data_IF_911406814163
#
_entry.id   IF_911406814163
#
_cell.length_a   1.000
_cell.length_b   1.000
_cell.length_c   1.000
_cell.angle_alpha   90.00
_cell.angle_beta   90.00
_cell.angle_gamma   90.00
#
_symmetry.space_group_name_H-M   'P 1'
#
loop_
_entity.id
_entity.type
_entity.pdbx_description
1 polymer ?
#
# COMPACT_ATOMS: atom_id res chain seq x y z
N UNK A 1 35.30 -103.84 -31.74
CA UNK A 1 34.19 -102.97 -31.29
C UNK A 1 34.32 -102.25 -30.53
N UNK A 2 35.78 -101.44 -29.96
CA UNK A 2 35.79 -100.39 -28.98
C UNK A 2 35.98 -99.16 -30.20
N UNK A 3 36.25 -99.18 -31.78
CA UNK A 3 35.77 -98.02 -32.88
C UNK A 3 34.10 -97.43 -32.97
N UNK A 4 33.61 -98.22 -32.80
CA UNK A 4 31.62 -97.79 -32.83
C UNK A 4 31.69 -96.60 -31.51
N UNK A 5 31.99 -97.16 -30.64
CA UNK A 5 31.93 -96.84 -28.97
C UNK A 5 32.29 -95.15 -29.03
N UNK A 6 33.69 -95.20 -29.47
CA UNK A 6 34.16 -94.11 -29.56
C UNK A 6 33.49 -93.09 -30.40
N UNK A 7 33.09 -93.14 -31.64
CA UNK A 7 32.43 -92.48 -32.51
C UNK A 7 30.85 -92.23 -32.32
N UNK A 8 30.26 -92.91 -31.78
CA UNK A 8 28.91 -92.47 -30.74
C UNK A 8 29.25 -91.27 -30.02
N UNK A 9 30.13 -91.81 -29.04
CA UNK A 9 30.66 -90.80 -28.03
C UNK A 9 30.49 -89.40 -28.77
N UNK A 10 31.78 -89.11 -29.55
CA UNK A 10 32.07 -88.34 -30.03
C UNK A 10 30.69 -87.43 -30.90
N UNK A 11 29.67 -88.21 -31.45
CA UNK A 11 28.66 -87.80 -32.17
C UNK A 11 27.83 -87.19 -30.74
N UNK A 12 27.89 -87.62 -29.64
CA UNK A 12 27.22 -87.20 -28.24
C UNK A 12 27.97 -85.90 -27.86
N UNK A 13 28.75 -85.97 -27.76
CA UNK A 13 29.74 -84.73 -27.16
C UNK A 13 29.38 -83.34 -28.65
N UNK A 14 29.78 -83.92 -29.80
CA UNK A 14 29.23 -82.93 -31.17
C UNK A 14 27.78 -82.40 -30.63
N UNK A 15 27.11 -83.10 -30.02
CA UNK A 15 25.54 -83.05 -30.48
C UNK A 15 25.03 -81.68 -29.05
N UNK A 16 25.71 -82.77 -28.21
CA UNK A 16 25.50 -81.44 -26.80
C UNK A 16 26.19 -80.34 -26.69
N UNK A 17 27.94 -80.16 -27.33
CA UNK A 17 28.28 -78.64 -28.02
C UNK A 17 27.38 -77.81 -29.06
N UNK A 18 26.84 -78.46 -29.67
CA UNK A 18 26.19 -77.62 -30.80
C UNK A 18 24.63 -77.44 -29.56
N UNK A 19 23.86 -78.33 -28.73
CA UNK A 19 22.74 -77.67 -27.97
C UNK A 19 23.10 -76.34 -26.91
N UNK A 20 24.33 -76.28 -26.58
CA UNK A 20 25.20 -75.04 -25.63
C UNK A 20 25.31 -73.84 -26.53
N UNK A 21 25.91 -74.36 -27.91
CA UNK A 21 26.17 -72.97 -28.72
C UNK A 21 24.77 -72.24 -28.90
N UNK A 22 23.48 -73.29 -29.21
CA UNK A 22 22.07 -72.85 -29.61
C UNK A 22 21.24 -72.20 -28.28
N UNK A 23 21.82 -72.68 -26.92
CA UNK A 23 21.12 -72.21 -26.24
C UNK A 23 21.97 -70.88 -25.51
N UNK A 24 23.27 -70.65 -26.01
CA UNK A 24 24.08 -69.45 -25.90
C UNK A 24 23.28 -68.66 -26.55
N UNK A 25 23.29 -68.72 -27.97
CA UNK A 25 22.65 -68.03 -29.14
C UNK A 25 20.90 -67.12 -28.67
N UNK A 26 20.62 -68.30 -27.61
CA UNK A 26 18.92 -68.35 -27.28
C UNK A 26 19.19 -66.88 -25.77
N UNK A 27 20.06 -67.21 -25.26
CA UNK A 27 20.58 -66.13 -24.08
C UNK A 27 20.58 -64.92 -24.49
N UNK A 28 21.57 -65.03 -24.96
CA UNK A 28 22.24 -63.69 -25.79
C UNK A 28 20.87 -62.92 -26.82
N UNK A 29 19.81 -63.90 -27.99
CA UNK A 29 18.54 -63.47 -27.69
C UNK A 29 17.96 -62.60 -26.84
N UNK A 30 17.52 -63.42 -25.39
CA UNK A 30 16.55 -63.23 -24.57
C UNK A 30 16.97 -61.83 -23.42
N UNK A 31 18.50 -61.91 -23.76
CA UNK A 31 19.19 -60.46 -23.35
C UNK A 31 19.42 -59.50 -24.00
N UNK A 32 19.21 -59.19 -25.38
CA UNK A 32 18.40 -57.99 -26.48
C UNK A 32 17.40 -57.92 -26.02
N UNK A 33 16.55 -58.56 -25.67
CA UNK A 33 14.95 -58.51 -25.70
C UNK A 33 14.66 -57.92 -24.38
N UNK A 34 15.48 -58.00 -23.22
CA UNK A 34 15.42 -57.96 -21.64
C UNK A 34 15.74 -56.08 -21.88
N UNK A 35 16.77 -55.98 -22.38
CA UNK A 35 17.60 -54.88 -22.56
C UNK A 35 16.31 -53.66 -23.34
N UNK A 36 15.88 -54.16 -24.77
CA UNK A 36 15.22 -53.22 -25.48
C UNK A 36 13.54 -53.57 -24.40
N UNK A 37 12.96 -54.31 -23.64
CA UNK A 37 12.19 -54.10 -23.01
C UNK A 37 12.38 -52.92 -21.87
N UNK A 38 13.52 -53.19 -21.29
CA UNK A 38 13.85 -52.50 -20.14
C UNK A 38 14.10 -50.38 -20.47
N UNK A 39 14.56 -50.82 -21.65
CA UNK A 39 14.34 -49.04 -22.25
C UNK A 39 13.03 -48.19 -23.03
N UNK A 40 11.96 -49.24 -23.25
CA UNK A 40 10.78 -48.71 -23.55
C UNK A 40 9.98 -48.81 -22.10
N UNK A 41 10.60 -49.54 -20.78
CA UNK A 41 10.10 -49.29 -19.79
C UNK A 41 10.59 -47.63 -19.33
N UNK A 42 11.33 -47.58 -19.22
CA UNK A 42 12.14 -46.31 -19.10
C UNK A 42 11.27 -44.48 -19.91
N UNK A 43 10.40 -44.86 -21.05
CA UNK A 43 10.71 -43.92 -22.49
C UNK A 43 8.77 -43.73 -21.76
N UNK A 44 8.37 -44.95 -21.60
CA UNK A 44 6.81 -45.02 -21.65
C UNK A 44 6.19 -43.42 -20.14
N UNK A 45 6.79 -43.74 -19.14
CA UNK A 45 6.51 -42.95 -18.42
C UNK A 45 6.49 -41.45 -18.46
N UNK A 46 7.62 -40.82 -19.33
CA UNK A 46 8.09 -39.65 -19.92
C UNK A 46 7.18 -39.04 -21.00
N UNK A 47 6.65 -40.29 -22.19
CA UNK A 47 5.45 -39.64 -22.76
C UNK A 47 4.67 -39.69 -22.04
N UNK A 48 3.91 -40.29 -21.23
CA UNK A 48 2.55 -40.26 -20.39
C UNK A 48 2.69 -38.94 -19.67
N UNK A 49 3.97 -38.36 -18.82
CA UNK A 49 3.84 -37.01 -18.34
C UNK A 49 4.21 -36.27 -19.77
N UNK A 50 4.45 -36.15 -20.89
CA UNK A 50 4.50 -35.25 -21.71
C UNK A 50 3.20 -34.97 -22.40
N UNK A 51 2.24 -35.99 -22.56
CA UNK A 51 0.85 -36.20 -22.86
C UNK A 51 0.00 -35.51 -22.18
N UNK A 52 0.30 -35.75 -21.01
CA UNK A 52 -0.82 -35.14 -19.62
C UNK A 52 -0.33 -33.40 -19.76
N UNK A 53 1.10 -33.60 -19.52
CA UNK A 53 1.48 -31.82 -19.68
C UNK A 53 0.92 -31.15 -21.01
N UNK A 54 0.82 -31.91 -22.07
CA UNK A 54 -0.01 -31.28 -23.22
C UNK A 54 -1.39 -31.23 -23.28
N UNK A 55 -1.72 -32.13 -22.98
CA UNK A 55 -3.23 -32.19 -22.75
C UNK A 55 -4.19 -30.85 -21.38
N UNK A 56 -3.10 -30.18 -20.71
CA UNK A 56 -3.10 -29.58 -19.65
C UNK A 56 -2.95 -28.43 -20.17
N UNK A 57 -1.72 -27.60 -20.86
CA UNK A 57 -1.67 -26.89 -21.82
C UNK A 57 -2.44 -26.53 -22.47
N UNK A 58 -3.40 -27.46 -23.42
CA UNK A 58 -4.56 -27.15 -24.03
C UNK A 58 -5.75 -26.61 -23.56
N UNK A 59 -5.97 -27.29 -22.41
CA UNK A 59 -6.85 -27.20 -21.69
C UNK A 59 -7.14 -25.32 -21.39
N UNK A 60 -6.16 -25.16 -21.12
CA UNK A 60 -5.82 -23.77 -20.26
C UNK A 60 -5.82 -22.82 -21.64
N UNK A 61 -5.28 -23.29 -22.24
CA UNK A 61 -5.14 -22.22 -23.55
C UNK A 61 -6.60 -22.09 -24.57
N UNK A 62 -7.49 -23.24 -24.43
CA UNK A 62 -8.91 -22.97 -24.94
C UNK A 62 -9.48 -22.80 -24.35
N UNK A 63 -9.64 -23.15 -22.91
CA UNK A 63 -9.66 -21.65 -21.86
C UNK A 63 -9.92 -20.18 -21.97
N UNK A 64 -9.03 -19.74 -21.84
CA UNK A 64 -8.34 -18.37 -22.20
C UNK A 64 -8.74 -18.02 -23.55
N UNK A 65 -8.83 -19.14 -24.45
CA UNK A 65 -9.24 -18.17 -26.06
C UNK A 65 -10.45 -17.72 -25.78
N UNK A 66 -11.49 -19.03 -25.12
CA UNK A 66 -13.09 -18.92 -24.81
C UNK A 66 -13.23 -17.54 -23.93
N UNK A 67 -12.54 -17.54 -23.07
CA UNK A 67 -12.65 -16.15 -22.13
C UNK A 67 -12.40 -14.68 -22.67
N UNK A 68 -11.39 -14.61 -23.59
CA UNK A 68 -10.83 -13.83 -24.86
C UNK A 68 -12.31 -13.24 -25.87
N UNK A 69 -12.57 -14.64 -26.27
CA UNK A 69 -13.90 -14.32 -27.28
C UNK A 69 -14.90 -14.02 -26.61
N UNK A 70 -15.40 -14.30 -25.69
CA UNK A 70 -16.51 -13.35 -24.75
C UNK A 70 -16.77 -12.21 -24.17
N UNK A 71 -14.82 -11.99 -23.68
CA UNK A 71 -15.09 -10.54 -23.38
C UNK A 71 -15.37 -9.34 -24.89
N UNK A 72 -14.40 -9.87 -25.98
CA UNK A 72 -14.69 -9.15 -27.38
C UNK A 72 -16.52 -8.98 -27.77
N UNK A 73 -17.11 -10.08 -27.76
CA UNK A 73 -18.89 -10.29 -27.83
C UNK A 73 -19.06 -9.26 -27.07
N UNK A 74 -18.93 -9.35 -25.50
CA UNK A 74 -19.40 -8.50 -24.67
C UNK A 74 -19.11 -6.96 -24.58
N UNK A 75 -17.95 -6.94 -25.24
CA UNK A 75 -17.39 -5.42 -26.03
C UNK A 75 -18.18 -4.94 -27.19
N UNK A 76 -18.29 -5.83 -28.26
CA UNK A 76 -19.22 -5.61 -28.93
C UNK A 76 -20.41 -5.08 -28.85
N UNK A 77 -20.89 -6.16 -28.22
CA UNK A 77 -22.89 -5.32 -27.70
C UNK A 77 -22.48 -4.14 -27.19
N UNK A 78 -21.75 -4.21 -26.09
CA UNK A 78 -21.95 -2.44 -25.44
C UNK A 78 -21.71 -1.77 -26.38
N UNK A 79 -20.49 -1.97 -27.74
CA UNK A 79 -20.22 -0.50 -28.71
C UNK A 79 -21.54 -0.31 -29.27
N UNK A 80 -22.30 -1.74 -29.89
CA UNK A 80 -23.06 -1.20 -31.14
C UNK A 80 -24.42 -1.10 -30.35
N UNK A 81 -25.19 -0.96 -28.66
CA UNK A 81 -25.93 -0.18 -27.39
C UNK A 81 -25.35 0.89 -27.98
N UNK A 82 -24.21 1.53 -27.30
CA UNK A 82 -23.58 2.76 -27.47
C UNK A 82 -24.15 3.40 -29.11
N UNK A 83 -23.73 2.90 -30.05
CA UNK A 83 -23.88 3.39 -31.56
C UNK A 83 -25.18 3.48 -31.92
N UNK A 84 -26.20 2.42 -31.36
CA UNK A 84 -27.92 2.20 -32.04
C UNK A 84 -28.61 2.97 -31.08
N UNK A 85 -28.07 3.33 -29.91
CA UNK A 85 -29.07 3.84 -28.82
C UNK A 85 -29.46 5.39 -29.18
N UNK A 86 -29.79 5.58 -30.35
CA UNK A 86 -31.00 6.33 -30.99
C UNK A 86 -32.40 5.90 -30.00
N UNK A 87 -32.66 6.54 -28.84
CA UNK A 87 -33.60 6.28 -27.90
C UNK A 87 -33.40 4.96 -26.89
N UNK A 88 -32.03 4.97 -25.73
CA UNK A 88 -32.94 4.31 -24.47
C UNK A 88 -33.10 5.34 -23.63
N UNK A 89 -34.53 5.02 -23.61
CA UNK A 89 -35.49 5.52 -22.54
C UNK A 89 -34.70 5.29 -21.10
N UNK A 90 -34.01 6.58 -20.77
CA UNK A 90 -33.59 6.46 -19.47
C UNK A 90 -33.98 6.78 -18.35
N UNK A 91 -34.89 6.00 -17.50
CA UNK A 91 -35.58 6.24 -16.70
C UNK A 91 -34.76 5.98 -15.24
N UNK A 92 -34.76 7.38 -14.85
CA UNK A 92 -34.16 7.58 -13.32
C UNK A 92 -34.23 6.88 -12.27
N UNK A 93 -34.01 5.55 -11.65
CA UNK A 93 -34.79 4.61 -10.88
C UNK A 93 -34.32 5.26 -9.43
N UNK A 94 -32.93 5.83 -9.64
CA UNK A 94 -32.37 6.67 -8.70
C UNK A 94 -31.52 7.86 -8.75
N UNK A 95 -32.16 9.04 -8.40
CA UNK A 95 -30.54 9.88 -9.04
C UNK A 95 -29.52 10.36 -8.13
N UNK A 96 -28.79 10.45 -8.72
CA UNK A 96 -26.92 10.48 -7.80
C UNK A 96 -27.57 11.20 -6.60
N UNK A 97 -27.39 10.71 -5.33
CA UNK A 97 -27.94 11.82 -4.23
C UNK A 97 -26.12 12.13 -4.14
N UNK A 98 -26.12 13.33 -4.10
CA UNK A 98 -24.96 14.19 -3.46
C UNK A 98 -24.92 14.23 -1.75
N UNK A 99 -24.32 13.55 -1.23
CA UNK A 99 -23.78 13.74 0.18
C UNK A 99 -24.22 14.95 0.59
N UNK A 100 -25.43 15.49 1.13
CA UNK A 100 -25.07 16.71 1.83
C UNK A 100 -24.19 17.38 3.23
N UNK A 101 -23.65 15.73 3.48
CA UNK A 101 -22.26 16.06 4.77
C UNK A 101 -20.80 16.42 3.55
N UNK A 102 -20.11 17.26 3.87
CA UNK A 102 -18.82 17.29 3.27
C UNK A 102 -17.82 15.92 3.80
N UNK A 103 -17.38 15.49 2.88
CA UNK A 103 -16.43 14.43 3.25
C UNK A 103 -15.36 14.41 3.66
N UNK A 104 -14.71 15.43 3.54
CA UNK A 104 -13.59 16.17 4.26
C UNK A 104 -13.18 18.03 3.84
N UNK A 105 -13.13 18.84 4.72
CA UNK A 105 -12.38 18.39 5.98
C UNK A 105 -13.70 18.64 7.21
N UNK A 106 -13.34 18.58 8.14
CA UNK A 106 -13.87 18.51 9.61
C UNK A 106 -13.92 19.95 9.78
N UNK A 107 -14.47 20.92 9.09
CA UNK A 107 -14.26 22.51 9.42
C UNK A 107 -14.67 22.66 10.58
N UNK A 108 -15.63 22.26 11.37
CA UNK A 108 -15.69 22.29 12.96
C UNK A 108 -14.93 21.79 13.97
N UNK A 109 -14.23 21.31 13.72
CA UNK A 109 -12.71 20.92 14.93
C UNK A 109 -11.55 21.65 14.47
N UNK A 110 -11.56 21.88 13.57
CA UNK A 110 -10.24 22.65 13.11
C UNK A 110 -10.51 23.84 12.98
N UNK A 111 -11.48 24.61 13.51
CA UNK A 111 -11.44 26.00 14.16
C UNK A 111 -11.31 26.39 15.56
N UNK A 112 -11.77 25.60 16.36
CA UNK A 112 -11.43 25.79 17.65
C UNK A 112 -9.79 25.70 17.90
N UNK A 113 -9.40 24.46 16.91
CA UNK A 113 -7.84 23.89 17.32
C UNK A 113 -7.11 25.66 16.80
N UNK A 114 -7.30 25.91 15.60
CA UNK A 114 -7.05 27.17 15.28
C UNK A 114 -6.34 28.18 16.26
N UNK A 115 -8.11 28.31 17.02
CA UNK A 115 -8.12 29.88 18.10
C UNK A 115 -7.25 29.00 19.09
N UNK A 116 -6.76 28.14 19.34
CA UNK A 116 -5.92 27.79 20.54
C UNK A 116 -4.73 27.74 20.61
N UNK A 117 -4.28 27.42 18.98
CA UNK A 117 -2.77 27.32 18.71
C UNK A 117 -2.95 28.82 18.11
N UNK A 118 -3.29 29.80 17.68
CA UNK A 118 -2.90 31.38 17.94
C UNK A 118 -3.21 31.85 19.57
N UNK A 119 -3.92 31.95 20.46
CA UNK A 119 -3.37 31.83 21.68
C UNK A 119 -1.99 31.21 22.23
N UNK A 120 -1.96 30.17 22.39
CA UNK A 120 -0.63 29.19 21.97
C UNK A 120 0.42 29.84 21.67
N UNK A 121 0.68 30.46 20.37
CA UNK A 121 1.98 31.07 19.77
C UNK A 121 1.35 32.55 20.84
N UNK A 122 0.56 33.12 20.72
CA UNK A 122 0.76 34.51 21.49
C UNK A 122 1.21 34.41 22.80
N UNK A 123 1.27 33.59 23.49
CA UNK A 123 1.59 33.26 24.76
C UNK A 123 3.23 33.08 25.08
N UNK A 124 3.21 32.59 23.75
CA UNK A 124 4.45 31.79 23.94
C UNK A 124 5.19 33.02 23.20
N UNK A 125 5.31 33.28 22.11
CA UNK A 125 6.17 34.52 21.67
C UNK A 125 5.95 35.67 22.76
N UNK A 126 4.87 36.07 23.62
CA UNK A 126 5.43 37.00 24.69
C UNK A 126 6.17 36.44 25.84
N UNK A 127 5.90 35.18 25.87
CA UNK A 127 7.24 34.60 26.94
C UNK A 127 8.80 34.92 26.22
N UNK A 128 8.41 34.64 25.03
CA UNK A 128 9.95 34.84 24.17
C UNK A 128 11.31 36.20 24.49
N UNK A 129 9.71 37.10 24.20
CA UNK A 129 10.05 38.77 24.62
C UNK A 129 10.29 39.26 25.57
N UNK A 130 9.29 38.55 26.55
CA UNK A 130 9.84 39.03 28.22
C UNK A 130 11.29 38.10 28.56
N UNK A 131 11.49 37.07 27.92
CA UNK A 131 12.65 36.43 28.42
C UNK A 131 13.82 37.48 27.84
N UNK A 132 14.12 37.89 26.84
CA UNK A 132 14.81 38.73 26.19
C UNK A 132 14.54 40.06 26.08
N UNK A 133 13.74 40.27 27.50
CA UNK A 133 14.11 41.95 28.01
C UNK A 133 15.01 41.77 28.46
N UNK A 134 15.93 41.99 29.11
CA UNK A 134 16.82 42.12 30.39
C UNK A 134 16.62 42.99 31.14
N UNK A 135 15.66 43.04 31.95
CA UNK A 135 14.90 43.83 33.52
C UNK A 135 14.81 43.29 34.36
N UNK A 136 15.93 43.89 35.81
CA UNK A 136 15.41 43.90 36.80
C UNK A 136 14.52 44.33 37.08
N UNK A 137 13.18 43.45 38.08
CA UNK A 137 11.97 43.61 38.46
C UNK A 137 12.22 44.03 40.58
N UNK A 138 13.33 43.69 40.92
CA UNK A 138 13.83 44.27 42.40
C UNK A 138 14.94 44.06 42.54
N UNK A 139 15.54 45.49 43.59
CA UNK A 139 16.66 45.81 43.71
C UNK A 139 17.45 44.85 44.19
N UNK A 140 16.33 43.70 44.94
CA UNK A 140 16.93 42.21 45.50
C UNK A 140 17.80 41.98 44.79
N UNK A 141 17.38 41.44 43.46
CA UNK A 141 17.82 41.17 42.36
C UNK A 141 19.44 42.04 41.53
N UNK A 142 19.20 43.23 41.55
CA UNK A 142 20.34 43.52 41.27
C UNK A 142 21.57 43.69 42.36
N UNK A 143 21.33 43.87 43.16
CA UNK A 143 22.44 43.65 44.41
C UNK A 143 23.09 41.72 44.34
N UNK A 144 22.30 41.02 44.20
CA UNK A 144 22.61 39.54 44.01
C UNK A 144 23.10 39.28 42.54
N UNK A 145 22.93 39.62 41.36
CA UNK A 145 23.63 40.13 40.03
C UNK A 145 24.79 40.79 40.17
N UNK A 146 25.34 42.16 40.99
CA UNK A 146 26.23 42.56 40.72
C UNK A 146 27.11 42.87 41.99
N UNK A 147 26.91 42.11 43.12
CA UNK A 147 27.29 41.86 44.34
C UNK A 147 27.96 43.02 45.14
N UNK A 148 27.31 44.10 44.63
CA UNK A 148 27.56 45.67 45.65
C UNK A 148 26.32 45.87 46.35
N UNK A 149 26.49 46.04 47.67
CA UNK A 149 25.43 46.97 48.55
C UNK A 149 24.57 48.53 47.83
N UNK A 150 23.45 48.04 47.41
CA UNK A 150 22.56 49.01 46.98
C UNK A 150 22.22 50.22 47.98
N UNK A 151 22.71 50.82 47.95
CA UNK A 151 22.38 52.74 49.13
C UNK A 151 20.93 53.19 49.32
N UNK A 152 20.51 52.85 48.19
CA UNK A 152 18.68 52.99 48.05
C UNK A 152 17.92 52.96 46.84
N UNK A 153 16.73 52.73 46.88
CA UNK A 153 16.14 52.72 45.93
C UNK A 153 15.15 53.79 45.91
N UNK A 154 14.79 54.19 44.57
CA UNK A 154 13.77 55.59 44.02
C UNK A 154 12.41 55.36 43.41
N UNK A 155 11.66 55.40 44.08
CA UNK A 155 10.11 55.21 43.84
C UNK A 155 10.21 56.03 42.28
N UNK A 156 9.71 55.49 41.21
CA UNK A 156 9.38 56.32 39.89
C UNK A 156 8.02 56.86 39.86
N UNK A 157 8.60 57.94 39.80
CA UNK A 157 7.30 58.94 39.73
C UNK A 157 7.15 59.10 37.96
N UNK A 158 5.44 58.15 38.26
CA UNK A 158 5.07 58.14 36.52
C UNK A 158 4.86 59.71 36.43
N UNK A 159 5.53 60.05 35.35
CA UNK A 159 4.96 61.35 34.45
C UNK A 159 3.30 60.91 33.61
N UNK A 160 2.64 62.10 33.59
CA UNK A 160 1.04 62.33 32.46
C UNK A 160 2.00 61.37 31.37
N UNK A 161 2.99 61.37 30.36
CA UNK A 161 2.84 61.33 29.61
C UNK A 161 3.63 59.68 29.51
N UNK A 162 3.69 59.19 31.04
CA UNK A 162 4.37 57.61 30.60
C UNK A 162 2.47 56.82 31.01
N UNK A 163 2.26 57.66 31.84
CA UNK A 163 0.80 57.00 32.22
C UNK A 163 -0.65 56.85 31.20
N UNK A 164 -0.30 58.23 30.44
CA UNK A 164 -0.94 58.12 28.91
C UNK A 164 -0.57 56.84 27.70
N UNK A 165 0.87 56.56 27.83
CA UNK A 165 1.44 55.37 26.60
C UNK A 165 1.17 53.68 27.35
N UNK A 166 1.06 53.93 29.01
CA UNK A 166 0.84 52.75 29.89
C UNK A 166 -0.81 52.27 29.25
N UNK A 167 -1.62 53.81 29.54
CA UNK A 167 -3.58 53.11 29.05
C UNK A 167 -3.51 52.99 27.62
N UNK A 168 -2.95 53.02 26.27
CA UNK A 168 -2.59 53.10 24.76
C UNK A 168 -2.29 51.74 24.53
N UNK A 169 -1.05 51.59 25.82
CA UNK A 169 -0.92 49.78 25.34
C UNK A 169 -2.46 48.76 26.01
N UNK A 170 -3.02 48.99 27.22
CA UNK A 170 -4.16 48.41 27.69
C UNK A 170 -5.36 48.48 26.64
N UNK A 171 -5.49 50.01 25.91
CA UNK A 171 -6.49 49.78 25.13
C UNK A 171 -6.04 48.72 23.45
N UNK A 172 -5.09 49.10 23.62
CA UNK A 172 -4.57 48.05 22.26
C UNK A 172 -4.70 46.90 22.29
N UNK A 173 -4.00 46.43 23.64
CA UNK A 173 -4.42 44.64 24.10
C UNK A 173 -5.67 44.64 23.78
N UNK A 174 -6.61 45.20 24.61
CA UNK A 174 -8.02 45.24 24.50
C UNK A 174 -8.85 44.85 22.68
N UNK A 175 -8.23 45.99 22.33
CA UNK A 175 -8.95 45.81 21.02
C UNK A 175 -8.41 45.04 19.83
N UNK A 176 -6.64 44.14 20.34
CA UNK A 176 -6.72 43.38 19.60
C UNK A 176 -6.94 41.70 20.23
N UNK A 177 -7.62 41.68 21.83
CA UNK A 177 -8.26 40.59 22.06
C UNK A 177 -9.37 40.77 21.34
N UNK A 178 -10.26 41.64 21.51
CA UNK A 178 -11.87 41.73 20.67
C UNK A 178 -11.84 41.66 19.14
N UNK A 179 -10.60 41.85 18.45
CA UNK A 179 -10.50 41.67 17.18
C UNK A 179 -10.33 40.14 17.02
N UNK A 180 -9.40 39.54 18.07
CA UNK A 180 -9.19 38.37 17.63
C UNK A 180 -10.78 37.11 17.57
N UNK A 181 -11.20 37.81 18.96
CA UNK A 181 -12.92 37.16 18.75
C UNK A 181 -13.91 37.25 17.74
N UNK A 182 -13.39 38.58 17.58
CA UNK A 182 -14.70 39.21 16.29
C UNK A 182 -14.17 38.52 15.18
N UNK A 183 -12.94 38.06 14.57
CA UNK A 183 -12.68 36.99 13.45
C UNK A 183 -13.05 35.64 14.17
N UNK A 184 -12.47 35.47 14.70
CA UNK A 184 -13.29 33.80 14.88
C UNK A 184 -15.05 33.56 14.71
N UNK A 185 -15.99 34.86 15.02
CA UNK A 185 -16.87 34.57 15.04
C UNK A 185 -17.51 34.98 13.61
N UNK A 186 -16.91 35.76 12.94
CA UNK A 186 -16.90 35.82 11.80
C UNK A 186 -16.26 34.57 10.92
N UNK A 187 -15.56 34.14 11.48
CA UNK A 187 -14.91 32.77 10.30
C UNK A 187 -16.44 31.80 10.58
N UNK A 188 -17.21 31.61 11.54
CA UNK A 188 -17.56 30.65 12.26
C UNK A 188 -19.43 31.16 11.59
N UNK A 189 -19.24 32.00 11.35
CA UNK A 189 -20.43 32.69 10.57
C UNK A 189 -20.54 32.38 9.11
N UNK A 190 -19.23 32.65 8.58
CA UNK A 190 -18.73 32.59 7.19
C UNK A 190 -18.81 30.94 7.27
N UNK A 191 -18.17 30.11 7.81
CA UNK A 191 -18.72 28.87 7.62
C UNK A 191 -20.26 27.90 7.81
N UNK A 192 -21.04 28.70 8.60
CA UNK A 192 -22.52 27.98 8.76
C UNK A 192 -23.39 28.67 7.66
N UNK A 193 -22.50 29.73 6.48
CA UNK A 193 -23.92 30.52 5.83
C UNK A 193 -23.15 29.71 4.48
N UNK A 194 -22.37 29.04 4.28
CA UNK A 194 -21.19 28.35 3.57
C UNK A 194 -21.69 26.94 3.86
N UNK A 195 -21.87 26.60 4.97
CA UNK A 195 -22.60 25.03 4.83
C UNK A 195 -24.17 24.94 4.84
N UNK A 196 -24.99 26.27 4.87
CA UNK A 196 -26.50 25.95 4.82
C UNK A 196 -26.56 26.33 2.97
N UNK A 197 -25.47 26.84 2.40
CA UNK A 197 -25.51 27.18 0.53
C UNK A 197 -24.83 26.20 -0.10
N UNK A 198 -24.55 24.89 0.96
CA UNK A 198 -23.78 23.61 0.13
C UNK A 198 -24.47 22.44 0.28
N UNK A 199 -25.91 22.76 0.98
CA UNK A 199 -27.30 21.99 0.95
C UNK A 199 -28.03 22.07 0.17
#
# INVERSE_FOLDING_TARGET
>A
NQSLITQELGRMLAASEVQVAALGARVGEYETRLRRAQELLKTAPQIEAEFAQLNRDYGIHKKNYEDLVARRESASLSGELEGSSGSVDFRLIDPPRASQKPVAPNRLLLLPLALIAALGAGLGLAFVLSQLRAVFFDARAVRNTIGLPILGVVTLVRSEAARARESRSLKKFGLASSGLLGMFIAAVVVLTVLANRAG
#
